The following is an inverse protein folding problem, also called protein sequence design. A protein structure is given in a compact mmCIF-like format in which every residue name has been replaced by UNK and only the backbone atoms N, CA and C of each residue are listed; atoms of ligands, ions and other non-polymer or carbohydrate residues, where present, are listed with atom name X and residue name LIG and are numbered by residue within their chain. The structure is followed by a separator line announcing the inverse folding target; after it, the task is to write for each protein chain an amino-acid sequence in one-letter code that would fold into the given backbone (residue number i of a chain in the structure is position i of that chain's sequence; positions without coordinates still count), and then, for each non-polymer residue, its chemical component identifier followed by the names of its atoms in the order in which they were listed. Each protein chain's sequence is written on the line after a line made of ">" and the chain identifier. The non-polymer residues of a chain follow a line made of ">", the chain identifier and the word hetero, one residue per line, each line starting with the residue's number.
data_IF_706806564938
#
_entry.id   IF_706806564938
#
_cell.length_a   1.000
_cell.length_b   1.000
_cell.length_c   1.000
_cell.angle_alpha   90.00
_cell.angle_beta   90.00
_cell.angle_gamma   90.00
#
_symmetry.space_group_name_H-M   'P 1'
#
loop_
_entity.id
_entity.type
_entity.pdbx_description
1 polymer ?
#
# COMPACT_ATOMS: atom_id res chain seq x y z
N UNK A 1 -20.98 -15.51 -1.94
CA UNK A 1 -20.28 -15.08 -3.09
C UNK A 1 -20.59 -13.85 -3.51
N UNK A 2 -20.18 -12.98 -2.98
CA UNK A 2 -19.90 -11.53 -3.23
C UNK A 2 -20.43 -11.27 -4.92
N UNK A 3 -21.73 -10.84 -5.12
CA UNK A 3 -21.77 -10.16 -6.11
C UNK A 3 -21.27 -8.87 -6.53
N UNK A 4 -20.14 -9.04 -7.52
CA UNK A 4 -19.26 -7.57 -7.50
C UNK A 4 -19.50 -7.26 -9.01
N UNK A 5 -19.35 -5.90 -8.69
CA UNK A 5 -19.86 -4.71 -10.41
C UNK A 5 -18.20 -5.25 -11.16
N UNK A 6 -18.38 -5.79 -12.53
CA UNK A 6 -17.11 -6.12 -13.48
C UNK A 6 -16.63 -4.83 -13.47
N UNK A 7 -15.36 -4.99 -13.45
CA UNK A 7 -14.64 -3.19 -14.04
C UNK A 7 -15.22 -3.84 -15.46
N UNK A 8 -15.73 -2.51 -15.77
CA UNK A 8 -16.19 -1.99 -17.59
C UNK A 8 -14.31 -1.84 -18.40
N UNK A 9 -14.62 -1.95 -19.22
CA UNK A 9 -13.01 -1.15 -20.08
C UNK A 9 -13.59 0.07 -20.88
N UNK A 10 -15.11 -0.19 -21.16
CA UNK A 10 -15.86 1.00 -21.57
C UNK A 10 -16.14 2.51 -20.89
N UNK A 11 -16.32 2.00 -20.01
CA UNK A 11 -16.59 3.07 -18.48
C UNK A 11 -15.75 2.83 -17.22
N UNK A 12 -14.89 4.19 -17.07
CA UNK A 12 -13.78 4.48 -15.77
C UNK A 12 -14.67 4.38 -14.76
N UNK A 13 -14.69 3.60 -13.62
CA UNK A 13 -15.42 3.83 -12.30
C UNK A 13 -14.14 3.54 -11.14
N UNK A 14 -14.46 4.64 -10.81
CA UNK A 14 -13.41 5.09 -9.70
C UNK A 14 -13.68 3.92 -8.36
N UNK A 15 -15.13 3.92 -7.97
CA UNK A 15 -15.02 2.88 -6.88
C UNK A 15 -14.92 1.41 -7.06
N UNK A 16 -15.28 0.81 -8.03
CA UNK A 16 -14.87 -0.27 -8.56
C UNK A 16 -13.36 -0.51 -8.46
N UNK A 17 -12.62 0.36 -9.11
CA UNK A 17 -11.47 0.89 -9.62
C UNK A 17 -10.57 0.36 -7.63
N UNK A 18 -10.98 1.49 -6.82
CA UNK A 18 -10.52 1.62 -5.38
C UNK A 18 -11.05 0.47 -4.48
N UNK A 19 -11.95 -0.51 -4.84
CA UNK A 19 -12.87 -1.46 -3.97
C UNK A 19 -11.88 -2.67 -4.74
N UNK A 20 -11.54 -3.05 -6.07
CA UNK A 20 -10.55 -4.32 -6.47
C UNK A 20 -9.31 -3.52 -5.76
N UNK A 21 -8.29 -2.94 -6.07
CA UNK A 21 -6.67 -2.39 -5.54
C UNK A 21 -6.93 -2.70 -4.01
N UNK A 22 -8.25 -2.42 -2.84
CA UNK A 22 -7.99 -2.41 -1.81
C UNK A 22 -8.30 -4.06 -1.78
N UNK A 23 -9.03 -4.93 -2.35
CA UNK A 23 -8.95 -6.29 -2.02
C UNK A 23 -7.62 -7.47 -2.79
N UNK A 24 -6.94 -6.45 -3.62
CA UNK A 24 -5.89 -6.99 -4.05
C UNK A 24 -4.88 -6.88 -2.60
N UNK A 25 -4.63 -5.76 -1.86
CA UNK A 25 -3.89 -5.10 -0.60
C UNK A 25 -4.35 -6.29 0.18
N UNK A 26 -4.94 -6.29 0.93
CA UNK A 26 -5.94 -7.11 2.11
C UNK A 26 -5.00 -8.66 1.67
N UNK A 27 -5.48 -9.31 0.36
CA UNK A 27 -5.29 -10.73 -0.02
C UNK A 27 -3.62 -10.92 0.17
N UNK A 28 -2.63 -9.57 -0.46
CA UNK A 28 -1.62 -9.94 -0.50
C UNK A 28 -0.70 -9.64 0.98
N UNK A 29 -1.65 -8.47 2.45
CA UNK A 29 -0.79 -8.29 3.34
C UNK A 29 -1.21 -9.30 4.11
N UNK A 30 -2.23 -10.39 4.01
CA UNK A 30 -2.79 -11.58 4.89
C UNK A 30 -1.55 -13.00 4.03
N UNK A 31 -1.06 -12.76 3.05
CA UNK A 31 -0.37 -13.19 2.60
C UNK A 31 1.39 -13.33 2.85
N UNK A 32 1.29 -12.02 2.93
CA UNK A 32 2.80 -11.78 3.59
C UNK A 32 3.09 -11.56 4.80
N UNK A 33 1.81 -11.91 5.80
CA UNK A 33 1.78 -12.38 7.37
C UNK A 33 1.55 -13.81 7.04
N UNK A 34 1.48 -14.69 6.39
CA UNK A 34 1.39 -16.24 6.53
C UNK A 34 2.79 -16.92 6.16
N UNK A 35 3.58 -16.35 5.48
CA UNK A 35 4.95 -16.30 5.08
C UNK A 35 5.71 -15.94 6.30
N UNK A 36 5.31 -14.57 6.82
CA UNK A 36 5.97 -14.10 8.03
C UNK A 36 6.59 -15.43 9.42
N UNK A 37 4.92 -15.20 9.73
CA UNK A 37 4.59 -16.54 10.70
C UNK A 37 4.88 -18.02 10.87
N UNK A 38 4.99 -18.28 9.24
CA UNK A 38 5.86 -19.95 9.11
C UNK A 38 4.28 -20.28 9.02
N UNK A 39 3.00 -19.89 9.12
CA UNK A 39 1.79 -20.59 9.35
C UNK A 39 1.23 -20.27 8.32
N UNK A 40 0.46 -21.47 7.31
CA UNK A 40 -0.45 -21.17 6.23
C UNK A 40 -1.58 -20.47 7.15
N UNK A 41 -2.51 -20.20 8.06
CA UNK A 41 -3.43 -20.03 8.39
C UNK A 41 -3.75 -19.23 9.80
N UNK A 42 -3.32 -17.88 9.50
CA UNK A 42 -3.67 -16.83 10.11
C UNK A 42 -5.03 -16.75 10.97
N UNK A 43 -6.13 -17.80 10.70
CA UNK A 43 -6.85 -18.13 11.91
C UNK A 43 -6.89 -18.94 13.11
N UNK A 44 -6.01 -19.25 12.68
CA UNK A 44 -5.06 -19.74 14.23
C UNK A 44 -4.11 -19.06 15.22
N UNK A 45 -4.41 -17.57 14.83
CA UNK A 45 -3.86 -16.59 15.53
C UNK A 45 -4.61 -15.81 16.90
N UNK A 46 -5.39 -16.87 17.87
CA UNK A 46 -6.36 -16.85 18.38
C UNK A 46 -5.79 -16.46 19.89
N UNK A 47 -5.09 -15.11 19.65
CA UNK A 47 -4.86 -14.75 21.22
C UNK A 47 -5.56 -13.58 21.14
N UNK A 48 -5.88 -13.06 22.44
CA UNK A 48 -7.18 -11.86 22.11
C UNK A 48 -6.11 -10.74 22.56
N UNK A 49 -5.49 -10.36 21.26
CA UNK A 49 -4.85 -9.14 21.23
C UNK A 49 -6.05 -7.57 21.19
N UNK A 50 -5.70 -6.74 21.79
CA UNK A 50 -6.36 -5.41 21.64
C UNK A 50 -6.65 -5.62 20.17
N UNK A 51 -7.01 -4.76 19.64
CA UNK A 51 -7.59 -4.60 18.35
C UNK A 51 -6.05 -3.81 17.78
N UNK A 52 -5.65 -3.03 18.91
CA UNK A 52 -4.61 -1.92 18.21
C UNK A 52 -3.43 -2.42 17.91
N UNK A 53 -3.40 -3.66 19.72
CA UNK A 53 -1.62 -4.34 19.33
C UNK A 53 -2.03 -5.06 18.13
N UNK A 54 -2.76 -5.54 17.94
CA UNK A 54 -3.10 -6.83 16.62
C UNK A 54 -2.45 -5.95 15.25
N UNK A 55 -3.29 -4.58 15.24
CA UNK A 55 -3.05 -3.96 13.94
C UNK A 55 -1.47 -3.12 14.02
N UNK A 56 -1.06 -2.90 15.18
CA UNK A 56 0.66 -2.41 15.27
C UNK A 56 1.93 -3.87 14.83
N UNK A 57 1.00 -5.00 15.08
CA UNK A 57 1.95 -5.84 15.19
C UNK A 57 1.85 -6.45 13.83
N UNK A 58 1.00 -6.03 13.16
CA UNK A 58 0.27 -6.43 11.64
C UNK A 58 1.55 -5.58 10.73
N UNK A 59 1.29 -4.48 11.16
CA UNK A 59 1.97 -3.26 10.45
C UNK A 59 4.04 -3.24 10.33
N UNK A 60 4.50 -3.46 11.62
CA UNK A 60 5.67 -4.07 12.36
C UNK A 60 6.08 -5.00 11.12
N UNK A 61 5.33 -5.70 11.25
CA UNK A 61 5.28 -7.18 10.18
C UNK A 61 5.40 -6.97 8.66
N UNK A 62 4.42 -6.42 8.40
CA UNK A 62 4.56 -5.80 6.72
C UNK A 62 5.65 -4.83 6.21
N UNK A 63 6.05 -4.28 7.17
CA UNK A 63 7.00 -3.46 7.25
C UNK A 63 8.59 -4.13 6.89
N UNK A 64 8.59 -5.10 7.83
CA UNK A 64 9.98 -6.09 7.80
C UNK A 64 9.72 -7.09 6.42
N UNK A 65 8.75 -7.23 6.03
CA UNK A 65 8.28 -7.96 5.25
C UNK A 65 8.59 -6.94 3.58
N UNK A 66 8.75 -5.58 3.40
CA UNK A 66 9.16 -4.86 2.65
C UNK A 66 10.15 -4.34 2.87
N UNK A 67 10.59 -4.43 3.70
CA UNK A 67 12.62 -4.08 3.92
C UNK A 67 13.29 -5.19 3.23
N UNK A 68 12.88 -6.36 4.07
CA UNK A 68 14.08 -7.61 3.54
C UNK A 68 13.75 -7.91 1.86
N UNK A 69 12.00 -7.73 1.32
CA UNK A 69 12.24 -7.58 0.06
C UNK A 69 12.32 -6.70 -0.78
N UNK A 70 12.75 -5.47 0.05
CA UNK A 70 13.68 -4.40 -1.35
C UNK A 70 15.26 -4.28 -0.92
N UNK A 71 15.90 -4.65 0.17
CA UNK A 71 17.19 -4.61 0.14
C UNK A 71 18.06 -5.59 0.43
N UNK A 72 17.39 -7.51 0.24
CA UNK A 72 18.30 -8.28 -0.43
C UNK A 72 17.45 -8.73 -2.20
N UNK A 73 17.81 -7.70 -2.98
CA UNK A 73 17.79 -7.91 -4.41
C UNK A 73 18.48 -9.36 -4.99
N UNK A 74 19.82 -9.70 -3.79
CA UNK A 74 20.57 -10.13 -4.73
C UNK A 74 19.88 -12.04 -5.07
N UNK A 75 18.98 -12.54 -4.32
CA UNK A 75 18.79 -14.09 -4.68
C UNK A 75 17.90 -14.58 -5.92
N UNK A 76 18.82 -14.77 -6.70
CA UNK A 76 18.33 -14.95 -8.67
C UNK A 76 16.58 -15.64 -8.70
N UNK A 77 15.45 -15.13 -7.72
CA UNK A 77 14.21 -16.37 -7.64
C UNK A 77 13.22 -14.98 -7.47
N UNK A 78 13.70 -13.68 -7.36
CA UNK A 78 12.32 -12.82 -6.63
C UNK A 78 12.31 -11.89 -6.79
N UNK A 79 12.09 -11.19 -8.53
CA UNK A 79 11.51 -10.00 -9.22
C UNK A 79 9.80 -9.93 -8.68
N UNK A 80 9.14 -11.28 -8.71
CA UNK A 80 7.48 -11.32 -8.19
C UNK A 80 7.49 -10.85 -6.51
N UNK A 81 8.40 -11.17 -5.63
CA UNK A 81 8.03 -10.63 -4.49
C UNK A 81 8.49 -9.30 -4.51
N UNK A 82 9.74 -8.61 -5.57
CA UNK A 82 10.53 -7.43 -5.04
C UNK A 82 8.87 -6.46 -6.04
N UNK A 83 8.19 -6.73 -6.93
CA UNK A 83 7.09 -6.12 -6.94
C UNK A 83 5.66 -6.12 -5.91
N UNK A 84 5.63 -6.95 -5.81
CA UNK A 84 4.47 -6.79 -4.14
C UNK A 84 4.84 -6.44 -3.53
N UNK A 85 6.07 -6.28 -3.22
CA UNK A 85 6.87 -5.42 -1.53
C UNK A 85 6.40 -3.86 -2.23
N UNK A 86 6.94 -4.03 -3.40
CA UNK A 86 6.39 -2.04 -4.23
C UNK A 86 5.30 -2.21 -4.18
N UNK A 87 4.31 -3.19 -4.49
CA UNK A 87 2.86 -2.59 -4.80
C UNK A 87 1.94 -2.52 -2.87
N UNK A 88 2.86 -2.94 -1.87
CA UNK A 88 2.09 -2.96 -0.44
C UNK A 88 2.88 -1.81 0.09
N UNK A 89 4.05 -0.95 -0.35
CA UNK A 89 4.46 0.35 -0.16
C UNK A 89 3.40 1.35 -0.62
N UNK A 90 3.01 1.04 -2.23
CA UNK A 90 2.55 2.51 -2.68
C UNK A 90 1.35 2.29 -2.00
N UNK A 91 0.44 0.86 -1.52
CA UNK A 91 -0.88 1.01 -1.43
C UNK A 91 -1.16 1.12 0.15
N UNK A 92 0.15 1.59 1.09
CA UNK A 92 -0.35 1.96 2.39
C UNK A 92 -0.17 3.57 1.78
N UNK A 93 0.56 4.06 1.43
CA UNK A 93 0.43 5.30 0.79
C UNK A 93 -0.56 5.90 0.59
N UNK A 94 -1.24 5.15 -0.49
CA UNK A 94 -2.61 5.34 -0.92
C UNK A 94 -3.86 5.32 0.02
N UNK A 95 -3.55 4.39 0.85
CA UNK A 95 -4.64 3.78 2.36
C UNK A 95 -4.69 5.22 3.37
N UNK A 96 -3.37 6.21 3.76
CA UNK A 96 -2.82 6.82 4.30
C UNK A 96 -3.63 8.18 3.75
N UNK A 97 -3.37 7.87 2.08
CA UNK A 97 -4.16 9.75 1.93
C UNK A 97 -5.50 9.43 1.68
N UNK A 98 -6.09 8.69 1.52
CA UNK A 98 -7.56 8.16 1.45
C UNK A 98 -7.62 8.81 3.09
N UNK A 99 -7.94 7.94 4.18
CA UNK A 99 -7.92 8.45 5.36
C UNK A 99 -7.81 9.46 5.83
N UNK A 100 -6.43 10.38 5.76
CA UNK A 100 -6.57 11.50 5.85
C UNK A 100 -7.21 12.38 5.04
N UNK A 101 -7.46 12.46 3.97
CA UNK A 101 -8.64 13.48 3.10
C UNK A 101 -10.06 12.62 3.87
N UNK A 102 -10.18 11.81 3.95
CA UNK A 102 -11.76 11.68 5.04
C UNK A 102 -11.88 11.91 6.05
N UNK A 103 -10.56 12.21 6.73
CA UNK A 103 -10.19 13.24 8.05
C UNK A 103 -10.51 14.17 7.94
N UNK A 104 -9.89 15.05 6.98
CA UNK A 104 -9.95 16.34 6.44
C UNK A 104 -8.75 16.75 7.23
N UNK A 105 -7.69 15.59 7.57
CA UNK A 105 -6.04 16.14 8.13
C UNK A 105 -5.09 16.83 7.15
N UNK A 106 -5.21 17.83 6.90
CA UNK A 106 -4.25 18.42 5.93
C UNK A 106 -3.06 18.55 6.34
N UNK A 107 -2.12 18.38 6.96
CA UNK A 107 -1.18 18.28 7.69
C UNK A 107 -0.50 16.30 7.28
N UNK A 108 -1.41 15.60 7.37
CA UNK A 108 -1.82 14.21 6.94
C UNK A 108 -1.10 13.94 5.73
N UNK A 109 -2.27 14.59 4.76
CA UNK A 109 -2.21 14.72 3.40
C UNK A 109 -0.77 15.37 3.11
N UNK A 110 -0.27 16.10 3.20
CA UNK A 110 0.85 17.34 2.97
C UNK A 110 1.81 16.30 3.33
N UNK A 111 2.37 15.35 4.18
CA UNK A 111 3.49 14.23 4.41
C UNK A 111 3.54 13.27 3.42
N UNK A 112 1.84 12.72 3.12
CA UNK A 112 2.05 11.69 2.53
C UNK A 112 2.39 12.39 0.87
N UNK A 113 1.74 13.60 0.54
CA UNK A 113 2.12 13.91 -0.74
C UNK A 113 3.44 14.32 -0.97
N UNK A 114 4.89 14.70 -0.36
CA UNK A 114 5.71 14.82 -0.02
C UNK A 114 6.32 13.12 -0.29
N UNK A 115 5.99 12.07 0.19
CA UNK A 115 6.63 10.46 -0.14
C UNK A 115 6.19 10.43 -2.09
N UNK A 116 4.75 10.41 -2.19
CA UNK A 116 4.57 10.25 -3.55
C UNK A 116 5.14 11.16 -4.27
N UNK A 117 5.57 12.24 -3.93
CA UNK A 117 6.21 13.43 -5.10
C UNK A 117 7.78 12.83 -5.63
N UNK A 118 8.60 11.84 -4.52
CA UNK A 118 9.47 11.22 -4.50
C UNK A 118 9.29 9.51 -5.18
N UNK A 119 7.99 9.41 -4.72
CA UNK A 119 7.98 7.97 -5.80
C UNK A 119 8.00 8.58 -7.30
N UNK A 120 7.08 9.18 -7.56
CA UNK A 120 6.98 10.06 -9.23
C UNK A 120 8.38 10.50 -9.70
N UNK A 121 9.18 10.54 -9.10
CA UNK A 121 10.52 11.29 -9.45
C UNK A 121 11.41 10.59 -9.65
N UNK A 122 11.21 9.52 -8.58
CA UNK A 122 12.27 7.79 -8.74
C UNK A 122 11.66 6.85 -9.75
N UNK A 123 10.15 7.15 -10.24
CA UNK A 123 9.83 6.11 -10.88
C UNK A 123 9.31 6.40 -12.52
N UNK A 124 10.42 7.42 -12.66
CA UNK A 124 10.16 8.27 -14.28
C UNK A 124 9.09 8.92 -14.40
N UNK A 125 8.40 9.22 -13.24
CA UNK A 125 6.69 9.70 -13.49
C UNK A 125 7.08 11.46 -13.24
N UNK A 126 8.17 11.84 -13.80
CA UNK A 126 8.95 12.48 -13.01
C UNK A 126 7.93 14.09 -13.19
N UNK A 127 7.10 14.35 -14.71
CA UNK A 127 6.02 15.10 -14.18
C UNK A 127 4.92 15.69 -13.11
N UNK A 128 4.47 13.90 -13.08
CA UNK A 128 3.49 14.32 -11.71
C UNK A 128 4.29 15.11 -10.16
N UNK A 129 5.47 14.20 -10.41
CA UNK A 129 6.78 14.96 -9.15
C UNK A 129 6.58 16.57 -9.25
N UNK A 130 6.93 16.94 -10.90
CA UNK A 130 6.91 18.53 -10.82
C UNK A 130 5.82 18.87 -10.76
N UNK A 131 5.01 18.66 -11.10
CA UNK A 131 3.28 19.14 -10.66
C UNK A 131 3.00 19.08 -9.01
N UNK A 132 3.36 18.45 -8.32
CA UNK A 132 3.14 18.02 -7.05
C UNK A 132 4.19 18.84 -6.26
N UNK A 133 5.26 19.08 -6.93
CA UNK A 133 6.27 19.96 -6.26
C UNK A 133 5.26 21.42 -6.27
N UNK A 134 5.16 22.22 -7.70
CA UNK A 134 4.07 23.09 -7.79
C UNK A 134 3.20 23.26 -6.57
N UNK A 135 2.35 22.76 -6.70
CA UNK A 135 1.30 22.26 -5.49
C UNK A 135 2.14 22.34 -4.08
N UNK A 136 3.15 21.63 -3.36
CA UNK A 136 3.19 22.03 -2.24
C UNK A 136 4.50 22.93 -2.23
N UNK A 137 5.25 23.26 -2.89
CA UNK A 137 6.67 24.62 -2.66
C UNK A 137 5.73 25.91 -3.46
N UNK A 138 4.63 25.97 -4.08
CA UNK A 138 4.09 27.25 -4.72
C UNK A 138 5.33 27.61 -5.72
N UNK A 139 5.94 26.84 -6.27
CA UNK A 139 6.65 27.30 -7.31
C UNK A 139 5.73 27.65 -8.56
N UNK A 140 6.12 29.08 -9.19
CA UNK A 140 5.11 29.55 -10.58
C UNK A 140 6.00 29.31 -11.39
#
# INVERSE_FOLDING_TARGET
>A
MLRRKRINKNKTDFHTADELIRHVFDAVALRALEVALGTVDITKLDAPLDKCEFDKSVMDRVEVVIRDSIYHPDEEGCMASRNVALFMRDMILYLELSAAIKAGDIGRIEEVLKWITILFQAGTTVNYAHELLHLHCGLR
#
